data_IF_309909140734
#
_entry.id   IF_309909140734
#
_cell.length_a   1.000
_cell.length_b   1.000
_cell.length_c   1.000
_cell.angle_alpha   90.00
_cell.angle_beta   90.00
_cell.angle_gamma   90.00
#
_symmetry.space_group_name_H-M   'P 1'
#
loop_
_entity.id
_entity.type
_entity.pdbx_description
1 polymer ?
#
# COMPACT_ATOMS: atom_id res chain seq x y z
N UNK A 1 -31.67 -17.51 -6.85
CA UNK A 1 -31.17 -16.38 -8.03
C UNK A 1 -31.00 -15.16 -7.95
N UNK A 2 -32.10 -14.35 -8.01
CA UNK A 2 -32.64 -13.33 -8.42
C UNK A 2 -31.30 -12.36 -7.44
N UNK A 3 -31.65 -12.30 -6.60
CA UNK A 3 -30.67 -11.87 -5.12
C UNK A 3 -29.31 -11.94 -5.27
N UNK A 4 -29.17 -13.29 -5.63
CA UNK A 4 -27.56 -13.41 -6.17
C UNK A 4 -27.04 -12.46 -7.52
N UNK A 5 -28.01 -12.34 -8.36
CA UNK A 5 -26.94 -12.02 -9.62
C UNK A 5 -27.93 -10.31 -9.20
N UNK A 6 -28.39 -9.71 -8.32
CA UNK A 6 -28.15 -8.51 -7.91
C UNK A 6 -26.97 -7.53 -7.26
N UNK A 7 -26.57 -8.88 -6.39
CA UNK A 7 -25.55 -8.97 -5.06
C UNK A 7 -24.17 -8.82 -5.87
N UNK A 8 -24.16 -9.73 -7.01
CA UNK A 8 -23.51 -10.00 -7.99
C UNK A 8 -23.21 -8.59 -8.84
N UNK A 9 -24.42 -8.20 -9.29
CA UNK A 9 -24.27 -6.65 -9.72
C UNK A 9 -23.69 -5.60 -9.35
N UNK A 10 -24.12 -5.39 -7.84
CA UNK A 10 -23.91 -4.38 -7.23
C UNK A 10 -22.62 -4.57 -6.58
N UNK A 11 -21.70 -5.98 -6.75
CA UNK A 11 -20.61 -5.51 -5.83
C UNK A 11 -19.60 -5.36 -7.58
N UNK A 12 -19.91 -5.82 -8.53
CA UNK A 12 -19.14 -5.96 -9.78
C UNK A 12 -19.74 -4.10 -10.03
N UNK A 13 -20.34 -3.05 -9.90
CA UNK A 13 -20.09 -2.00 -9.74
C UNK A 13 -19.24 -1.07 -8.73
N UNK A 14 -19.79 -1.43 -7.45
CA UNK A 14 -18.63 -1.04 -6.74
C UNK A 14 -17.15 -0.89 -6.80
N UNK A 15 -17.12 -2.68 -7.44
CA UNK A 15 -15.37 -2.83 -8.02
C UNK A 15 -15.05 -2.03 -8.56
N UNK A 16 -15.96 -1.43 -10.05
CA UNK A 16 -15.86 -0.50 -11.09
C UNK A 16 -15.21 0.70 -10.78
N UNK A 17 -16.45 1.27 -9.81
CA UNK A 17 -16.03 2.52 -9.05
C UNK A 17 -14.89 2.96 -8.57
N UNK A 18 -14.07 1.88 -7.57
CA UNK A 18 -13.27 1.99 -7.06
C UNK A 18 -11.54 1.85 -7.28
N UNK A 19 -12.08 0.59 -9.35
CA UNK A 19 -11.24 0.49 -10.24
C UNK A 19 -10.75 2.10 -10.96
N UNK A 20 -11.70 3.37 -11.55
CA UNK A 20 -11.94 4.44 -12.16
C UNK A 20 -11.42 5.26 -11.11
N UNK A 21 -11.55 5.12 -9.93
CA UNK A 21 -11.02 6.41 -8.66
C UNK A 21 -9.22 6.39 -8.79
N UNK A 22 -8.75 4.45 -8.60
CA UNK A 22 -7.33 4.07 -8.68
C UNK A 22 -6.93 4.42 -9.90
N UNK A 23 -7.58 4.48 -11.24
CA UNK A 23 -6.72 5.34 -12.63
C UNK A 23 -7.20 6.78 -12.72
N UNK A 24 -7.75 7.27 -11.81
CA UNK A 24 -8.24 8.80 -11.74
C UNK A 24 -6.61 9.07 -11.35
N UNK A 25 -5.92 8.96 -9.93
CA UNK A 25 -5.34 8.40 -9.14
C UNK A 25 -3.93 8.51 -9.80
N UNK A 26 -3.64 7.70 -11.27
CA UNK A 26 -2.49 7.67 -11.28
C UNK A 26 -2.09 8.79 -12.49
N UNK A 27 -3.43 8.58 -12.86
CA UNK A 27 -3.62 9.92 -14.52
C UNK A 27 -3.44 11.00 -13.97
N UNK A 28 -3.81 11.65 -13.04
CA UNK A 28 -3.87 12.96 -11.85
C UNK A 28 -2.66 13.06 -11.94
N UNK A 29 -2.02 14.56 -12.33
CA UNK A 29 -0.63 15.21 -11.76
C UNK A 29 -0.50 15.61 -10.72
N UNK A 30 -1.38 15.07 -9.74
CA UNK A 30 -1.64 15.44 -7.94
C UNK A 30 -1.90 16.57 -7.53
N UNK A 31 -2.21 17.50 -8.50
CA UNK A 31 -2.45 19.16 -8.60
C UNK A 31 -3.76 19.02 -8.21
N UNK A 32 -4.88 17.99 -9.34
CA UNK A 32 -5.98 18.57 -9.10
C UNK A 32 -6.93 17.17 -8.32
N UNK A 33 -8.02 18.07 -7.40
CA UNK A 33 -8.71 17.24 -6.69
C UNK A 33 -9.65 16.83 -7.33
N UNK A 34 -9.81 15.03 -6.99
CA UNK A 34 -10.61 14.43 -7.94
C UNK A 34 -12.03 14.37 -7.35
N UNK A 35 -13.05 15.04 -8.12
CA UNK A 35 -14.31 15.54 -7.77
C UNK A 35 -15.38 14.44 -8.04
N UNK A 36 -16.48 13.82 -7.14
CA UNK A 36 -17.61 13.06 -7.50
C UNK A 36 -17.76 13.09 -8.75
N UNK A 37 -18.43 14.52 -9.24
CA UNK A 37 -18.72 14.76 -10.45
C UNK A 37 -17.96 13.84 -11.53
N UNK A 38 -16.62 14.23 -11.66
CA UNK A 38 -15.42 13.44 -12.88
C UNK A 38 -15.99 12.32 -12.55
N UNK A 39 -16.13 11.66 -11.08
CA UNK A 39 -15.33 10.44 -11.17
C UNK A 39 -16.96 9.47 -11.75
N UNK A 40 -17.92 10.13 -11.13
CA UNK A 40 -19.68 9.42 -11.94
C UNK A 40 -19.50 9.71 -13.38
N UNK A 41 -18.90 10.74 -14.07
CA UNK A 41 -18.82 10.71 -15.24
C UNK A 41 -17.50 9.37 -16.34
N UNK A 42 -16.64 9.20 -15.54
CA UNK A 42 -15.40 8.43 -15.84
C UNK A 42 -16.14 7.37 -15.90
N UNK A 43 -16.97 6.72 -14.70
CA UNK A 43 -17.56 5.44 -14.41
C UNK A 43 -19.13 5.76 -15.52
N UNK A 44 -19.30 6.69 -15.84
CA UNK A 44 -20.47 6.16 -16.61
C UNK A 44 -22.04 6.22 -15.89
N UNK A 45 -21.86 6.54 -15.09
CA UNK A 45 -23.18 6.99 -13.87
C UNK A 45 -23.53 8.61 -13.64
N UNK A 46 -24.91 8.82 -13.39
CA UNK A 46 -25.15 10.02 -12.05
C UNK A 46 -23.92 10.20 -11.41
N UNK A 47 -24.15 11.35 -10.37
CA UNK A 47 -23.57 11.67 -9.36
C UNK A 47 -24.74 10.30 -8.10
N UNK A 48 -25.82 10.84 -8.30
CA UNK A 48 -26.94 10.01 -7.37
C UNK A 48 -27.10 8.55 -6.89
N UNK A 49 -26.34 8.00 -8.38
CA UNK A 49 -26.50 6.56 -8.50
C UNK A 49 -24.70 6.22 -8.10
N UNK A 50 -23.46 6.81 -7.96
CA UNK A 50 -22.50 6.86 -7.13
C UNK A 50 -22.73 6.47 -5.82
N UNK A 51 -23.36 7.49 -5.15
CA UNK A 51 -23.72 7.38 -3.97
C UNK A 51 -24.99 6.25 -3.03
N UNK A 52 -25.47 6.12 -4.13
CA UNK A 52 -25.79 4.28 -3.71
C UNK A 52 -25.08 3.69 -3.57
N UNK A 53 -23.68 3.44 -4.63
CA UNK A 53 -22.65 2.65 -3.93
C UNK A 53 -21.66 2.98 -2.82
N UNK A 54 -21.95 4.13 -2.34
CA UNK A 54 -20.43 4.86 -1.54
C UNK A 54 -21.24 5.82 -0.89
N UNK A 55 -21.49 5.96 0.27
CA UNK A 55 -22.48 7.26 0.83
C UNK A 55 -21.42 8.42 1.01
N UNK A 56 -20.02 8.48 0.57
CA UNK A 56 -19.64 9.77 0.44
C UNK A 56 -18.06 9.12 -0.03
N UNK A 57 -17.32 10.23 -0.57
CA UNK A 57 -15.46 10.16 -1.32
C UNK A 57 -15.35 9.80 -0.23
N UNK A 58 -15.10 9.98 0.94
CA UNK A 58 -14.10 9.70 1.84
C UNK A 58 -14.61 8.11 2.29
N UNK A 59 -16.00 7.46 1.97
CA UNK A 59 -16.21 5.98 1.83
C UNK A 59 -15.35 4.94 0.73
N UNK A 60 -15.14 5.53 0.00
CA UNK A 60 -14.26 5.06 -1.59
C UNK A 60 -13.01 5.17 -1.42
N UNK A 61 -12.27 6.45 -0.99
CA UNK A 61 -10.98 6.32 -0.21
C UNK A 61 -10.80 4.87 1.04
N UNK A 62 -12.07 5.28 2.24
CA UNK A 62 -11.84 4.23 2.95
C UNK A 62 -11.56 2.07 2.40
N UNK A 63 -12.17 2.37 1.29
CA UNK A 63 -12.30 0.90 0.80
C UNK A 63 -10.83 0.66 -0.33
N UNK A 64 -10.54 1.68 -0.88
CA UNK A 64 -9.21 1.45 -1.16
C UNK A 64 -8.18 1.41 -0.09
N UNK A 65 -8.17 2.31 0.28
CA UNK A 65 -6.94 1.95 1.92
C UNK A 65 -7.30 0.52 2.63
N UNK A 66 -8.43 0.26 2.56
CA UNK A 66 -9.41 -1.16 2.96
C UNK A 66 -8.33 -2.39 2.51
N UNK A 67 -8.38 -2.29 0.76
CA UNK A 67 -7.79 -2.90 -0.48
C UNK A 67 -6.22 -3.07 -0.14
N UNK A 68 -5.76 -2.03 0.32
CA UNK A 68 -4.17 -1.86 0.09
C UNK A 68 -3.71 -2.30 1.80
N UNK A 69 -4.22 -2.11 3.22
CA UNK A 69 -4.25 -2.96 4.02
C UNK A 69 -4.58 -4.54 3.72
N UNK A 70 -5.42 -4.97 3.17
CA UNK A 70 -5.94 -6.17 3.31
C UNK A 70 -4.70 -7.36 2.59
N UNK A 71 -4.20 -6.42 1.14
CA UNK A 71 -2.72 -6.87 0.04
C UNK A 71 -1.65 -7.12 0.36
N UNK A 72 -1.42 -5.82 1.70
CA UNK A 72 -0.19 -6.20 2.59
C UNK A 72 0.20 -7.34 3.43
N UNK A 73 -1.07 -6.83 4.44
CA UNK A 73 -0.83 -7.69 5.55
C UNK A 73 -1.14 -9.35 5.24
N UNK A 74 -2.06 -9.50 4.19
CA UNK A 74 -2.04 -10.67 4.01
C UNK A 74 -1.30 -11.70 3.60
N UNK A 75 -0.49 -10.84 2.92
CA UNK A 75 0.98 -11.42 2.01
C UNK A 75 1.63 -11.44 2.73
N UNK A 76 1.79 -10.17 3.57
CA UNK A 76 3.12 -10.07 4.49
C UNK A 76 2.95 -11.31 5.77
N UNK A 77 1.64 -12.02 5.92
CA UNK A 77 1.62 -13.38 6.94
C UNK A 77 1.78 -14.27 5.92
N UNK A 78 2.05 -14.47 5.00
CA UNK A 78 2.16 -15.50 4.17
C UNK A 78 3.35 -15.86 4.00
N UNK A 79 4.45 -14.72 3.80
CA UNK A 79 5.53 -14.71 3.76
C UNK A 79 6.29 -14.88 5.42
N UNK A 80 6.15 -14.78 5.92
CA UNK A 80 5.72 -15.23 7.67
C UNK A 80 5.74 -16.38 8.10
N UNK A 81 4.55 -16.93 7.57
CA UNK A 81 4.28 -18.98 7.82
C UNK A 81 5.31 -19.26 6.62
N UNK A 82 5.70 -19.22 5.42
CA UNK A 82 6.13 -20.04 4.63
C UNK A 82 7.64 -19.85 4.65
N UNK A 83 7.93 -18.47 4.82
CA UNK A 83 10.09 -18.27 5.16
C UNK A 83 10.41 -18.54 6.75
N UNK A 84 11.09 -19.66 6.13
CA UNK A 84 11.86 -19.32 7.81
C UNK A 84 13.06 -18.60 8.14
N UNK A 85 13.87 -18.16 7.03
CA UNK A 85 15.25 -17.71 7.40
C UNK A 85 14.97 -15.56 7.51
N UNK A 86 15.41 -15.56 8.24
CA UNK A 86 14.90 -13.91 8.64
C UNK A 86 15.31 -12.83 7.92
N UNK A 87 16.41 -13.33 7.01
CA UNK A 87 17.04 -12.20 6.02
C UNK A 87 16.08 -12.41 4.67
N UNK A 88 15.93 -13.58 4.37
CA UNK A 88 14.78 -13.91 3.19
C UNK A 88 13.55 -12.95 3.60
N UNK A 89 12.89 -13.55 4.84
CA UNK A 89 11.63 -12.63 4.98
C UNK A 89 11.88 -11.30 4.81
N UNK A 90 12.53 -10.58 5.71
CA UNK A 90 13.15 -9.06 5.56
C UNK A 90 13.05 -8.87 3.87
N UNK A 91 13.78 -9.29 3.17
CA UNK A 91 13.86 -9.16 1.49
C UNK A 91 12.69 -9.10 0.93
N UNK A 92 11.78 -10.31 1.41
CA UNK A 92 10.44 -10.83 0.80
C UNK A 92 9.61 -9.35 1.25
N UNK A 93 9.64 -9.01 2.30
CA UNK A 93 8.21 -7.96 2.59
C UNK A 93 8.62 -6.62 2.14
N UNK A 94 10.02 -6.09 2.03
CA UNK A 94 10.39 -5.18 1.27
C UNK A 94 10.37 -4.93 -0.62
N UNK A 95 10.07 -6.40 -1.29
CA UNK A 95 9.88 -6.20 -2.34
C UNK A 95 8.80 -6.07 -2.76
N UNK A 96 7.95 -6.57 -1.74
CA UNK A 96 6.29 -7.09 -1.66
C UNK A 96 5.86 -5.51 -1.45
N UNK A 97 6.17 -4.83 -0.54
CA UNK A 97 5.59 -3.06 -0.52
C UNK A 97 6.26 -2.47 -1.95
N UNK A 98 7.30 -2.36 -2.55
CA UNK A 98 7.64 -1.47 -3.67
C UNK A 98 7.35 -2.59 -4.98
N UNK A 99 7.23 -4.03 -4.84
CA UNK A 99 6.47 -4.22 -6.24
C UNK A 99 4.65 -3.95 -5.97
N UNK A 100 4.12 -4.09 -4.77
CA UNK A 100 2.77 -3.75 -4.53
C UNK A 100 2.33 -2.12 -5.48
N UNK A 101 3.45 -1.06 -4.41
CA UNK A 101 3.87 0.13 -5.44
C UNK A 101 3.72 0.64 -6.50
N UNK A 102 4.46 -0.55 -7.32
CA UNK A 102 5.08 -0.92 -8.93
C UNK A 102 3.83 -0.91 -9.80
N UNK A 103 3.28 -1.85 -9.18
CA UNK A 103 1.80 -2.44 -9.99
C UNK A 103 0.52 -1.57 -9.40
N UNK A 104 0.19 -0.77 -8.56
CA UNK A 104 -0.83 0.43 -8.38
C UNK A 104 -0.44 1.80 -7.85
N UNK A 105 -0.23 2.36 -9.34
CA UNK A 105 0.82 3.54 -8.62
C UNK A 105 -0.48 4.45 -8.57
N UNK A 106 -1.70 4.61 -8.78
CA UNK A 106 -2.91 5.23 -8.03
C UNK A 106 -2.39 4.93 -6.66
N UNK A 107 -2.66 4.24 -5.99
CA UNK A 107 -2.94 3.74 -4.81
C UNK A 107 -1.12 4.01 -4.11
N UNK A 108 0.12 4.13 -4.85
CA UNK A 108 1.05 4.87 -4.34
C UNK A 108 1.01 5.87 -4.05
N UNK A 109 -0.07 6.89 -4.83
CA UNK A 109 -0.43 8.68 -3.99
C UNK A 109 -1.26 8.38 -2.88
N UNK A 110 -2.19 7.30 -2.39
CA UNK A 110 -2.39 6.72 -1.15
C UNK A 110 -1.40 6.64 0.00
N UNK A 111 -0.87 5.88 -0.52
CA UNK A 111 0.54 5.11 0.38
C UNK A 111 1.08 6.72 1.06
N UNK A 112 1.45 8.09 0.16
CA UNK A 112 2.52 8.64 0.49
C UNK A 112 1.88 9.62 0.54
N UNK A 113 0.35 9.32 1.20
CA UNK A 113 -0.55 10.54 1.61
C UNK A 113 -0.77 12.06 0.72
N UNK A 114 -0.15 11.57 -0.69
CA UNK A 114 -0.49 13.03 -2.10
C UNK A 114 -2.04 12.73 -2.09
N UNK A 115 -2.51 11.79 -2.17
CA UNK A 115 -4.12 11.87 -2.96
C UNK A 115 -4.78 12.40 -1.60
N UNK A 116 -4.23 12.49 -0.28
CA UNK A 116 -5.03 12.72 0.71
C UNK A 116 -4.72 13.83 1.13
N UNK A 117 -4.34 14.66 0.83
CA UNK A 117 -4.02 16.35 1.42
C UNK A 117 -5.16 17.81 1.55
N UNK A 118 -6.18 16.76 0.45
CA UNK A 118 -7.64 17.55 0.52
C UNK A 118 -8.72 16.91 0.88
N UNK A 119 -8.13 15.71 1.99
CA UNK A 119 -9.47 14.21 2.31
C UNK A 119 -9.65 14.88 4.13
N UNK A 120 -10.31 13.63 4.30
CA UNK A 120 -10.03 14.09 6.27
C UNK A 120 -9.09 13.05 6.50
N UNK A 121 -8.84 13.91 7.30
CA UNK A 121 -7.22 13.71 8.38
C UNK A 121 -7.52 12.29 8.73
N UNK A 122 -8.61 11.40 9.00
CA UNK A 122 -8.43 9.97 9.64
C UNK A 122 -7.92 9.25 8.38
N UNK A 123 -8.20 9.52 7.52
CA UNK A 123 -7.65 8.76 6.01
C UNK A 123 -6.63 8.69 6.10
N UNK A 124 -5.20 9.27 6.23
CA UNK A 124 -4.01 10.11 6.81
C UNK A 124 -3.75 8.78 7.61
N UNK A 125 -4.40 9.11 8.89
CA UNK A 125 -4.55 8.17 10.47
C UNK A 125 -4.38 6.49 9.69
N UNK A 126 -4.87 6.11 9.23
CA UNK A 126 -5.30 4.97 8.61
C UNK A 126 -3.88 4.46 7.62
N UNK A 127 -2.89 5.23 6.77
CA UNK A 127 -2.51 4.90 6.48
C UNK A 127 -0.89 4.74 7.26
N UNK A 128 -1.08 5.86 8.30
CA UNK A 128 0.09 5.78 9.09
C UNK A 128 0.14 4.48 10.29
N UNK A 129 -1.37 4.08 10.52
CA UNK A 129 -1.49 2.68 11.44
C UNK A 129 -1.09 1.39 10.32
N UNK A 130 -1.12 1.23 9.16
CA UNK A 130 -0.62 0.63 8.20
C UNK A 130 0.75 0.58 8.25
N UNK A 131 1.61 1.64 8.15
CA UNK A 131 2.94 1.55 8.48
C UNK A 131 3.22 1.26 9.51
N UNK A 132 3.13 1.80 10.69
CA UNK A 132 2.94 1.37 12.15
C UNK A 132 2.96 -0.28 12.28
N UNK A 133 2.11 -1.08 11.71
CA UNK A 133 1.57 -2.36 11.57
C UNK A 133 2.86 -3.34 11.22
N UNK A 134 2.91 -2.28 9.79
CA UNK A 134 3.90 -3.51 8.96
C UNK A 134 5.94 -3.08 9.75
N UNK A 135 5.85 -1.68 10.83
CA UNK A 135 7.48 -1.42 11.01
C UNK A 135 7.08 -2.76 12.26
N UNK A 136 6.02 -2.90 13.22
CA UNK A 136 6.21 -3.74 13.81
C UNK A 136 6.53 -4.81 13.40
N UNK A 137 5.42 -5.86 12.83
CA UNK A 137 6.02 -6.94 11.70
C UNK A 137 7.40 -7.09 12.06
N UNK A 138 8.47 -6.14 11.11
CA UNK A 138 8.91 -6.42 10.53
C UNK A 138 10.16 -5.89 11.98
N UNK A 139 10.28 -5.33 12.74
CA UNK A 139 10.82 -5.50 14.20
C UNK A 139 10.53 -6.72 14.71
N UNK A 140 9.36 -7.73 15.01
CA UNK A 140 9.45 -8.49 15.43
C UNK A 140 9.96 -9.96 15.15
N UNK A 141 10.19 -9.79 13.21
CA UNK A 141 10.91 -11.05 12.36
C UNK A 141 12.28 -10.61 12.77
N UNK A 142 13.15 -9.43 12.85
CA UNK A 142 14.27 -9.43 13.59
C UNK A 142 14.67 -9.53 14.85
N UNK A 143 13.67 -9.25 15.89
CA UNK A 143 13.98 -10.16 17.02
C UNK A 143 13.79 -11.40 17.54
N UNK A 144 13.07 -12.09 16.74
CA UNK A 144 13.19 -13.62 16.46
C UNK A 144 14.39 -14.34 16.08
N UNK A 145 15.45 -13.22 14.95
CA UNK A 145 16.29 -14.03 14.30
C UNK A 145 17.14 -14.78 15.37
N UNK A 146 16.99 -14.27 16.75
CA UNK A 146 18.32 -14.57 17.61
C UNK A 146 17.37 -16.25 18.41
N UNK A 147 16.02 -16.46 18.42
CA UNK A 147 15.96 -17.33 19.23
C UNK A 147 15.80 -18.43 17.88
N UNK A 148 15.62 -18.55 16.85
CA UNK A 148 15.55 -19.05 15.54
C UNK A 148 16.78 -19.59 14.77
N UNK A 149 17.81 -18.58 15.23
CA UNK A 149 18.86 -18.78 13.82
C UNK A 149 20.13 -18.79 14.80
N UNK A 150 19.92 -18.62 16.21
CA UNK A 150 20.81 -18.78 17.37
C UNK A 150 21.64 -16.91 17.14
N UNK A 151 21.63 -16.26 16.29
CA UNK A 151 22.19 -15.38 15.63
C UNK A 151 21.27 -14.05 16.14
N UNK A 152 21.33 -12.65 17.09
CA UNK A 152 20.92 -11.54 16.45
C UNK A 152 21.92 -10.44 15.63
N UNK A 153 21.16 -9.65 15.77
CA UNK A 153 22.15 -8.35 14.64
C UNK A 153 22.15 -7.22 15.85
N UNK A 154 23.79 -6.46 15.18
CA UNK A 154 24.30 -5.76 15.88
C UNK A 154 23.44 -4.83 16.70
N UNK A 155 22.21 -4.15 15.78
CA UNK A 155 21.80 -2.48 16.22
C UNK A 155 20.83 -3.26 16.62
N UNK A 156 19.98 -2.28 17.34
CA UNK A 156 18.08 -2.24 17.70
C UNK A 156 17.42 -2.75 16.78
N UNK A 157 16.68 -3.44 17.06
CA UNK A 157 15.36 -4.20 16.44
C UNK A 157 14.43 -3.29 15.86
N UNK A 158 13.97 -1.85 16.72
CA UNK A 158 12.84 -1.22 16.34
C UNK A 158 13.84 0.14 15.46
N UNK A 159 15.09 0.17 15.57
CA UNK A 159 16.28 1.00 14.55
C UNK A 159 16.43 0.31 13.96
N UNK A 160 15.95 -0.77 13.19
CA UNK A 160 16.52 -1.50 11.91
C UNK A 160 15.14 -1.84 11.47
N UNK A 161 14.07 -1.75 12.13
CA UNK A 161 12.72 -1.80 11.68
C UNK A 161 12.66 -0.47 10.56
N UNK A 162 12.64 0.32 11.83
CA UNK A 162 12.54 2.12 11.15
C UNK A 162 13.14 2.41 9.71
N UNK A 163 14.44 1.94 9.61
CA UNK A 163 15.25 2.01 8.89
C UNK A 163 15.12 1.39 7.05
N UNK A 164 14.63 -0.17 7.36
CA UNK A 164 14.07 -0.64 6.89
C UNK A 164 12.61 -0.08 5.85
N UNK A 165 11.31 0.58 6.80
CA UNK A 165 10.66 1.02 6.84
C UNK A 165 10.82 2.34 5.75
N UNK A 166 11.25 3.05 6.27
CA UNK A 166 11.80 4.52 5.51
C UNK A 166 12.42 4.28 4.21
N UNK A 167 13.42 3.30 4.00
CA UNK A 167 14.16 3.05 2.38
C UNK A 167 12.63 2.68 1.90
N UNK A 168 11.77 2.13 1.80
CA UNK A 168 10.42 1.56 1.47
C UNK A 168 10.00 2.84 1.08
N UNK A 169 9.27 3.77 2.22
CA UNK A 169 8.89 5.13 2.04
C UNK A 169 9.47 6.08 1.07
N UNK A 170 10.85 6.38 1.11
CA UNK A 170 11.67 6.98 0.48
C UNK A 170 11.34 6.47 -1.51
N UNK A 171 11.71 5.19 -1.59
CA UNK A 171 11.69 4.84 -2.68
C UNK A 171 10.29 5.13 -3.52
N UNK A 172 8.79 4.65 -2.44
CA UNK A 172 7.90 5.51 -2.90
C UNK A 172 7.18 6.60 -2.85
N UNK A 173 7.97 7.44 -2.20
CA UNK A 173 7.87 8.70 -2.86
C UNK A 173 8.30 9.00 -3.44
N UNK A 174 9.77 8.42 -3.92
CA UNK A 174 10.29 9.03 -5.23
C UNK A 174 9.39 8.63 -6.84
N UNK A 175 9.15 7.29 -6.24
CA UNK A 175 7.71 6.89 -7.55
C UNK A 175 7.15 7.93 -7.71
N UNK A 176 6.00 8.49 -6.59
CA UNK A 176 5.20 9.24 -7.03
C UNK A 176 5.59 10.43 -7.53
N UNK A 177 6.50 10.88 -7.21
CA UNK A 177 7.03 12.40 -7.80
C UNK A 177 7.46 12.89 -8.59
N UNK A 178 8.47 11.52 -9.55
CA UNK A 178 8.73 11.26 -10.40
C UNK A 178 7.45 11.08 -11.68
N UNK A 179 6.68 10.94 -11.23
CA UNK A 179 5.29 10.56 -12.09
C UNK A 179 5.63 8.92 -12.65
N UNK A 180 5.87 8.68 -11.46
CA UNK A 180 5.84 6.97 -12.07
C UNK A 180 6.94 6.32 -13.07
N UNK A 181 7.91 7.68 -13.51
CA UNK A 181 9.31 7.08 -14.06
C UNK A 181 9.94 6.14 -13.72
N UNK A 182 10.58 6.34 -12.11
CA UNK A 182 11.25 5.54 -11.28
C UNK A 182 10.57 4.41 -10.89
N UNK A 183 10.88 3.26 -11.21
CA UNK A 183 10.31 1.99 -10.88
C UNK A 183 10.59 1.81 -9.75
N UNK A 184 9.98 1.46 -8.58
CA UNK A 184 10.81 1.00 -6.64
C UNK A 184 11.74 -0.56 -6.80
N UNK A 185 11.21 -1.76 -7.40
CA UNK A 185 11.68 -2.58 -7.92
C UNK A 185 13.68 -2.43 -9.03
N UNK A 186 13.38 -1.31 -9.63
CA UNK A 186 14.01 -1.54 -10.48
C UNK A 186 15.43 -2.07 -10.42
N UNK A 187 16.07 -1.21 -8.97
CA UNK A 187 17.49 -1.26 -8.37
C UNK A 187 17.31 -2.22 -7.01
N UNK A 188 16.76 -2.83 -6.84
CA UNK A 188 16.34 -3.51 -5.95
C UNK A 188 17.29 -4.42 -5.62
N UNK A 189 17.82 -4.81 -6.63
CA UNK A 189 18.91 -6.09 -6.06
C UNK A 189 20.76 -5.67 -5.82
N UNK A 190 21.03 -4.52 -7.03
CA UNK A 190 21.85 -3.55 -6.76
C UNK A 190 21.91 -3.41 -5.17
N UNK A 191 20.79 -2.68 -5.01
CA UNK A 191 21.14 -2.02 -3.44
C UNK A 191 20.64 -2.91 -2.29
N UNK A 192 20.27 -4.64 -2.69
CA UNK A 192 20.28 -5.31 -1.44
C UNK A 192 21.50 -5.78 -0.38
N UNK A 193 22.52 -5.85 -1.23
CA UNK A 193 23.75 -6.03 -0.85
C UNK A 193 24.02 -4.54 0.44
N UNK A 194 23.87 -3.33 0.07
CA UNK A 194 23.94 -2.33 0.91
C UNK A 194 22.79 -2.51 2.40
N UNK A 195 21.97 -2.42 2.01
CA UNK A 195 21.04 -3.12 3.01
C UNK A 195 21.11 -4.10 3.74
N UNK A 196 21.43 -5.41 3.11
CA UNK A 196 21.99 -6.14 4.26
C UNK A 196 22.96 -6.10 5.08
N UNK A 197 24.25 -5.18 4.56
CA UNK A 197 25.70 -4.36 5.34
C UNK A 197 25.11 -3.58 6.86
N UNK A 198 23.87 -3.24 6.65
CA UNK A 198 23.16 -2.32 7.55
C UNK A 198 22.90 -3.25 8.69
N UNK A 199 22.38 -4.49 8.54
CA UNK A 199 21.67 -5.84 9.39
C UNK A 199 22.77 -6.21 9.81
N UNK A 200 23.82 -6.56 9.67
CA UNK A 200 25.33 -6.72 10.31
C UNK A 200 25.67 -6.20 11.15
#
# INVERSE_FOLDING_TARGET
>A
MAEEKETKKKRNRRDEILQSLAQMLESSDGSQRITTAKLAATVGVSEAALYRHFPSKTKMFDSLIEFIEDSLVSRINLILKDEKDTIARIRLILILILGFAEKNPGLSRILTGHALMFEQDRLQGRINQLYERIEVQLRQVIKERKIREGSAFLHDEALLASQLLAFCEGMLARFVRTEFRYQPTQEFEARWPLILAQLQ
#
